data_IF_315843598427
#
_entry.id   IF_315843598427
#
_cell.length_a   1.000
_cell.length_b   1.000
_cell.length_c   1.000
_cell.angle_alpha   90.00
_cell.angle_beta   90.00
_cell.angle_gamma   90.00
#
_symmetry.space_group_name_H-M   'P 1'
#
loop_
_entity.id
_entity.type
_entity.pdbx_description
1 polymer ?
#
# COMPACT_ATOMS: atom_id res chain seq x y z
N UNK A 1 2.84 -9.72 -6.40
CA UNK A 1 2.73 -8.28 -5.72
C UNK A 1 2.17 -7.27 -5.91
N UNK A 2 1.39 -7.15 -4.87
CA UNK A 2 0.29 -5.94 -5.05
C UNK A 2 0.52 -4.16 -5.71
N UNK A 3 1.86 -3.84 -5.56
CA UNK A 3 2.20 -2.87 -6.13
C UNK A 3 2.67 -3.53 -7.46
N UNK A 4 1.83 -2.54 -8.77
CA UNK A 4 2.20 -2.33 -9.98
C UNK A 4 2.22 -1.26 -10.35
N UNK A 5 3.13 -0.77 -11.67
CA UNK A 5 2.94 -0.12 -12.68
C UNK A 5 2.00 -0.11 -13.71
N UNK A 6 1.09 0.84 -14.00
CA UNK A 6 0.16 0.41 -15.43
C UNK A 6 0.59 1.68 -16.21
N UNK A 7 0.42 1.17 -17.30
CA UNK A 7 0.56 2.15 -18.48
C UNK A 7 -0.86 2.66 -19.12
N UNK A 8 -0.99 4.05 -18.93
CA UNK A 8 -1.98 4.61 -19.57
C UNK A 8 -2.08 4.83 -21.15
N UNK A 9 -3.27 5.63 -21.15
CA UNK A 9 -3.47 5.56 -22.75
C UNK A 9 -2.56 6.32 -23.50
N UNK A 10 -1.85 6.95 -22.76
CA UNK A 10 -1.02 8.32 -23.45
C UNK A 10 0.60 7.69 -23.42
N UNK A 11 0.28 6.50 -22.96
CA UNK A 11 2.11 6.23 -22.77
C UNK A 11 2.53 6.12 -21.04
N UNK A 12 2.24 6.88 -20.63
CA UNK A 12 2.18 6.75 -18.56
C UNK A 12 2.76 6.24 -18.16
N UNK A 13 3.61 5.28 -17.01
CA UNK A 13 3.23 4.68 -16.29
C UNK A 13 2.61 5.27 -14.83
N UNK A 14 1.76 4.44 -14.10
CA UNK A 14 1.18 5.20 -12.90
C UNK A 14 1.85 3.78 -11.81
N UNK A 15 1.82 4.26 -10.40
CA UNK A 15 1.95 2.83 -10.05
C UNK A 15 0.57 3.35 -8.90
N UNK A 16 0.28 1.56 -9.06
CA UNK A 16 -1.16 1.48 -8.64
C UNK A 16 -1.31 0.40 -7.38
N UNK A 17 -1.76 -0.23 -6.51
CA UNK A 17 -2.36 -1.03 -5.52
C UNK A 17 -3.25 -1.79 -6.36
N UNK A 18 -3.03 -3.09 -6.38
CA UNK A 18 -4.04 -4.29 -5.96
C UNK A 18 -4.22 -5.48 -5.62
N UNK A 19 -5.79 -5.43 -5.33
CA UNK A 19 -5.76 -6.48 -3.70
C UNK A 19 -5.21 -8.04 -4.50
N UNK A 20 -4.47 -8.33 -3.56
CA UNK A 20 -3.67 -9.54 -3.67
C UNK A 20 -4.93 -10.61 -3.77
N UNK A 21 -6.33 -10.79 -3.42
CA UNK A 21 -7.10 -11.50 -3.69
C UNK A 21 -7.66 -11.82 -4.64
N UNK A 22 -8.33 -10.82 -5.14
CA UNK A 22 -9.10 -10.31 -6.58
C UNK A 22 -9.06 -9.73 -7.79
N UNK A 23 -7.38 -9.27 -7.64
CA UNK A 23 -6.68 -8.48 -8.46
C UNK A 23 -7.10 -7.38 -8.94
N UNK A 24 -8.33 -6.78 -8.30
CA UNK A 24 -8.97 -5.55 -8.52
C UNK A 24 -7.95 -4.43 -7.95
N UNK A 25 -7.95 -3.37 -9.12
CA UNK A 25 -7.17 -2.31 -8.28
C UNK A 25 -7.61 -1.29 -7.18
N UNK A 26 -7.33 -0.98 -6.31
CA UNK A 26 -7.22 -0.49 -5.26
C UNK A 26 -7.42 1.49 -5.73
N UNK A 27 -8.32 2.01 -6.06
CA UNK A 27 -8.20 3.22 -6.59
C UNK A 27 -8.27 4.79 -5.56
N UNK A 28 -8.94 4.04 -4.09
CA UNK A 28 -9.06 5.17 -3.32
C UNK A 28 -8.06 4.41 -2.12
N UNK A 29 -7.06 4.72 -1.28
CA UNK A 29 -6.71 4.64 0.02
C UNK A 29 -7.87 3.82 0.81
N UNK A 30 -9.18 4.77 0.96
CA UNK A 30 -9.99 4.05 1.92
C UNK A 30 -10.78 2.76 1.21
N UNK A 31 -10.79 2.38 0.35
CA UNK A 31 -11.30 1.19 -0.07
C UNK A 31 -10.18 -0.17 0.15
N UNK A 32 -8.99 0.30 0.76
CA UNK A 32 -8.28 -0.70 0.71
C UNK A 32 -7.46 -1.23 1.90
N UNK A 33 -6.88 -2.26 3.08
CA UNK A 33 -6.47 -2.62 3.55
C UNK A 33 -5.42 -3.34 3.35
N UNK A 34 -4.30 -3.26 4.60
CA UNK A 34 -2.98 -4.08 4.48
C UNK A 34 -3.20 -4.72 5.76
N UNK A 35 -3.03 -6.63 5.33
CA UNK A 35 -2.82 -7.30 6.65
C UNK A 35 -1.79 -7.46 6.74
N UNK A 36 -0.98 -7.93 8.07
CA UNK A 36 0.00 -8.89 8.34
C UNK A 36 -0.31 -9.81 9.25
N UNK A 37 0.37 -10.64 8.87
CA UNK A 37 0.35 -11.88 9.34
C UNK A 37 1.70 -11.96 10.74
N UNK A 38 1.49 -11.99 11.75
CA UNK A 38 2.49 -11.97 12.68
C UNK A 38 2.60 -13.15 13.58
N UNK A 39 1.97 -14.27 13.00
CA UNK A 39 1.36 -15.22 14.66
C UNK A 39 2.84 -15.87 14.89
N UNK A 40 3.98 -16.18 14.13
CA UNK A 40 5.42 -16.48 14.25
C UNK A 40 6.21 -15.42 13.69
N UNK A 41 5.93 -14.56 14.40
CA UNK A 41 7.00 -13.22 13.78
C UNK A 41 8.09 -13.27 15.11
N UNK A 42 9.02 -13.49 15.07
CA UNK A 42 10.50 -13.19 16.11
C UNK A 42 11.25 -12.29 15.55
N UNK A 43 11.87 -11.66 16.67
CA UNK A 43 12.76 -10.42 16.20
C UNK A 43 13.41 -10.69 14.47
N UNK A 44 13.74 -9.96 14.13
CA UNK A 44 14.30 -10.26 12.30
C UNK A 44 13.70 -10.84 11.71
N UNK A 45 12.55 -11.23 11.81
CA UNK A 45 11.34 -12.18 11.11
C UNK A 45 11.02 -11.10 9.57
N UNK A 46 11.20 -11.71 8.54
CA UNK A 46 10.31 -10.60 7.15
C UNK A 46 8.71 -11.35 7.23
N UNK A 47 7.91 -10.06 7.52
CA UNK A 47 6.39 -10.41 6.99
C UNK A 47 6.61 -9.51 5.57
N UNK A 48 5.79 -9.89 4.83
CA UNK A 48 5.32 -9.67 3.69
C UNK A 48 3.49 -8.89 4.12
N UNK A 49 3.54 -7.85 3.03
CA UNK A 49 1.58 -7.43 3.76
C UNK A 49 1.08 -7.29 2.44
N UNK A 50 0.02 -8.14 2.98
CA UNK A 50 -1.14 -8.64 1.71
C UNK A 50 -2.16 -7.54 1.94
N UNK A 51 -2.21 -6.82 0.67
CA UNK A 51 -3.47 -6.21 0.24
C UNK A 51 -4.90 -6.56 -0.22
N UNK A 52 -5.82 -5.81 0.33
CA UNK A 52 -7.18 -6.55 0.21
C UNK A 52 -7.93 -5.01 -0.09
N UNK A 53 -8.70 -4.89 -0.86
CA UNK A 53 -10.19 -4.52 -1.31
C UNK A 53 -11.18 -4.50 0.17
N UNK A 54 -11.67 -3.50 -0.06
CA UNK A 54 -13.12 -3.54 1.55
C UNK A 54 -13.48 -4.80 1.24
N UNK A 55 -14.23 -5.44 0.29
CA UNK A 55 -14.45 -6.47 0.36
C UNK A 55 -13.73 -8.08 0.56
N UNK A 56 -12.63 -8.16 -0.05
CA UNK A 56 -11.97 -8.80 0.52
C UNK A 56 -11.30 -9.11 1.82
N UNK A 57 -11.43 -7.94 2.42
CA UNK A 57 -10.70 -7.51 3.84
C UNK A 57 -12.08 -8.17 4.92
N UNK A 58 -13.11 -8.29 4.13
CA UNK A 58 -14.36 -8.83 5.55
C UNK A 58 -14.27 -10.13 5.06
N UNK A 59 -14.17 -10.82 3.76
CA UNK A 59 -13.81 -12.12 4.13
C UNK A 59 -12.63 -12.72 4.61
N UNK A 60 -11.01 -12.12 4.64
CA UNK A 60 -10.31 -12.50 5.47
C UNK A 60 -10.73 -12.28 7.11
N UNK A 61 -11.19 -11.37 7.30
CA UNK A 61 -11.91 -11.25 8.71
C UNK A 61 -12.46 -12.35 8.91
N UNK A 62 -13.76 -13.31 8.61
CA UNK A 62 -14.32 -14.25 8.34
C UNK A 62 -13.47 -15.41 8.73
N UNK A 63 -12.07 -15.92 7.89
CA UNK A 63 -11.59 -17.13 8.30
C UNK A 63 -11.27 -17.16 9.29
N UNK A 64 -11.30 -16.39 10.28
CA UNK A 64 -10.94 -15.95 11.90
C UNK A 64 -9.23 -16.42 12.23
N UNK A 65 -8.96 -15.10 11.53
CA UNK A 65 -7.23 -15.59 11.10
C UNK A 65 -6.59 -14.46 12.30
N UNK A 66 -5.67 -14.80 13.17
CA UNK A 66 -5.38 -13.79 13.55
C UNK A 66 -3.62 -12.43 13.34
N UNK A 67 -4.43 -12.29 12.20
CA UNK A 67 -4.02 -11.41 11.01
C UNK A 67 -4.20 -9.87 12.13
N UNK A 68 -3.51 -8.79 11.70
CA UNK A 68 -3.49 -7.37 11.54
C UNK A 68 -3.59 -6.96 10.65
N UNK A 69 -4.83 -6.25 10.55
CA UNK A 69 -5.42 -5.50 9.86
C UNK A 69 -5.67 -3.85 9.83
N UNK A 70 -4.72 -3.28 8.96
CA UNK A 70 -5.17 -1.71 8.98
C UNK A 70 -5.52 -0.82 7.59
N UNK A 71 -5.80 0.38 7.68
CA UNK A 71 -6.20 1.36 6.44
C UNK A 71 -4.97 1.68 5.55
N UNK A 72 -5.00 1.63 4.64
CA UNK A 72 -3.77 2.00 3.70
C UNK A 72 -3.10 3.48 3.86
N UNK A 73 -3.74 4.09 4.93
CA UNK A 73 -2.96 5.30 5.12
C UNK A 73 -2.01 5.30 6.28
N UNK A 74 -2.63 4.38 7.49
CA UNK A 74 -2.01 3.87 8.31
C UNK A 74 -0.65 3.12 8.08
N UNK A 75 -1.06 2.23 7.23
CA UNK A 75 0.42 1.63 6.89
C UNK A 75 1.46 2.23 6.25
N UNK A 76 0.94 3.30 4.85
CA UNK A 76 1.73 4.09 3.99
C UNK A 76 2.45 5.17 4.93
N UNK A 77 2.07 5.85 6.34
CA UNK A 77 2.56 6.76 7.45
C UNK A 77 3.80 5.67 8.20
N UNK A 78 3.19 4.30 8.28
CA UNK A 78 4.35 3.89 8.92
C UNK A 78 5.61 3.70 7.83
N UNK A 79 5.61 3.07 6.65
CA UNK A 79 6.32 3.51 6.28
C UNK A 79 7.19 4.43 5.88
N UNK A 80 6.50 5.37 5.53
CA UNK A 80 7.34 6.94 5.78
C UNK A 80 8.21 7.50 6.66
N UNK A 81 7.67 6.97 7.72
CA UNK A 81 8.82 7.26 8.97
C UNK A 81 10.04 6.74 9.13
N UNK A 82 9.40 4.93 8.75
CA UNK A 82 10.32 4.01 9.46
C UNK A 82 11.64 4.10 7.53
N UNK A 83 11.48 4.47 6.97
CA UNK A 83 12.02 5.10 5.61
C UNK A 83 13.22 6.84 6.31
N UNK A 84 12.76 7.83 6.91
CA UNK A 84 12.81 8.89 7.41
C UNK A 84 12.37 9.94 6.18
N UNK A 85 10.89 9.35 5.31
CA UNK A 85 10.76 10.10 4.40
C UNK A 85 9.15 11.10 5.03
N UNK A 86 9.92 12.45 5.70
CA UNK A 86 8.63 13.01 6.34
C UNK A 86 8.27 14.12 5.92
N UNK A 87 6.87 14.58 6.15
CA UNK A 87 6.26 15.69 5.42
C UNK A 87 7.18 16.14 5.04
N UNK A 88 8.06 17.22 5.63
CA UNK A 88 8.59 18.10 4.61
C UNK A 88 9.37 17.62 3.83
N UNK A 89 9.82 16.45 3.82
CA UNK A 89 10.68 16.28 2.51
C UNK A 89 9.71 15.74 1.63
N UNK A 90 8.30 14.91 1.77
CA UNK A 90 7.70 15.05 0.97
C UNK A 90 7.36 16.30 -0.14
N UNK A 91 6.93 17.46 0.78
CA UNK A 91 6.78 18.48 0.39
C UNK A 91 7.73 18.97 -0.87
N UNK A 92 9.35 18.84 -0.45
CA UNK A 92 10.56 19.20 -0.95
C UNK A 92 10.38 18.17 -2.32
N UNK A 93 10.29 16.92 -1.94
CA UNK A 93 10.21 16.17 -3.34
C UNK A 93 9.07 16.68 -4.23
N UNK A 94 7.98 16.76 -3.72
CA UNK A 94 5.98 18.04 -4.35
C UNK A 94 6.64 18.52 -5.61
N UNK A 95 7.80 19.50 -4.69
CA UNK A 95 8.00 20.74 -5.77
C UNK A 95 9.10 20.46 -6.52
N UNK A 96 9.81 19.69 -6.26
CA UNK A 96 11.19 19.25 -7.49
C UNK A 96 10.34 18.25 -8.93
N UNK A 97 8.90 17.58 -8.77
CA UNK A 97 8.43 17.17 -9.04
C UNK A 97 7.57 18.10 -10.69
N UNK A 98 7.14 18.69 -9.06
CA UNK A 98 6.33 19.83 -10.90
C UNK A 98 7.48 21.38 -11.13
N UNK A 99 8.48 21.10 -10.20
CA UNK A 99 9.25 21.84 -11.44
C UNK A 99 9.75 21.17 -12.50
N UNK A 100 9.97 19.90 -12.41
CA UNK A 100 10.74 19.12 -14.05
C UNK A 100 9.34 18.70 -14.88
N UNK A 101 8.42 19.04 -14.52
CA UNK A 101 6.92 18.60 -15.43
C UNK A 101 6.68 17.68 -16.43
N UNK A 102 7.49 16.47 -15.18
CA UNK A 102 7.77 15.26 -16.63
C UNK A 102 7.92 13.89 -15.67
N UNK A 103 6.43 14.19 -15.50
CA UNK A 103 5.68 12.59 -14.73
C UNK A 103 4.38 12.44 -15.18
#
# INVERSE_FOLDING_TARGET
MALIFQVDEGGHTRPTIRCDSCKGVIENYADGFVTLDARSATPGAIIEPVFHCAGCEEEAKKAGTSRRSMPIDHFMLSVLNNIQLTPGVLEEAGRRVQATTSL
#
